data_IF_414438893797
#
_entry.id   IF_414438893797
#
_cell.length_a   1.000
_cell.length_b   1.000
_cell.length_c   1.000
_cell.angle_alpha   90.00
_cell.angle_beta   90.00
_cell.angle_gamma   90.00
#
_symmetry.space_group_name_H-M   'P 1'
#
loop_
_entity.id
_entity.type
_entity.pdbx_description
1 polymer ?
#
# COMPACT_ATOMS: atom_id res chain seq x y z
N UNK A 1 -2.94 -55.20 3.91
CA UNK A 1 -2.54 -53.64 4.28
C UNK A 1 -4.29 -53.54 5.04
N UNK A 2 -4.52 -53.43 6.61
CA UNK A 2 -5.59 -53.59 7.38
C UNK A 2 -6.02 -52.67 7.69
N UNK A 3 -5.60 -51.39 7.89
CA UNK A 3 -5.97 -50.13 7.86
C UNK A 3 -6.27 -48.93 6.55
N UNK A 4 -5.89 -49.79 5.32
CA UNK A 4 -5.64 -49.27 3.75
C UNK A 4 -7.16 -47.75 4.00
N UNK A 5 -8.41 -48.82 4.19
CA UNK A 5 -9.52 -47.89 4.18
C UNK A 5 -9.67 -46.20 5.54
N UNK A 6 -9.12 -46.64 6.53
CA UNK A 6 -8.67 -45.99 7.41
C UNK A 6 -8.06 -44.88 6.99
N UNK A 7 -6.97 -45.27 6.46
CA UNK A 7 -5.95 -43.88 5.88
C UNK A 7 -6.81 -43.39 4.71
N UNK A 8 -7.48 -43.97 3.75
CA UNK A 8 -7.92 -43.21 2.48
C UNK A 8 -8.83 -42.39 3.01
N UNK A 9 -9.63 -42.43 4.43
CA UNK A 9 -10.59 -41.54 4.53
C UNK A 9 -10.39 -40.68 5.19
N UNK A 10 -9.23 -40.65 6.04
CA UNK A 10 -8.65 -39.71 6.49
C UNK A 10 -7.72 -38.82 5.64
N UNK A 11 -6.92 -38.99 4.91
CA UNK A 11 -6.73 -38.56 3.85
C UNK A 11 -7.33 -37.68 2.61
N UNK A 12 -8.93 -38.31 2.47
CA UNK A 12 -10.10 -37.56 1.38
C UNK A 12 -10.26 -36.45 2.47
N UNK A 13 -10.63 -36.86 3.66
CA UNK A 13 -11.03 -35.70 4.80
C UNK A 13 -9.22 -34.68 4.85
N UNK A 14 -8.55 -34.71 4.96
CA UNK A 14 -7.48 -33.51 5.22
C UNK A 14 -7.52 -33.03 3.69
N UNK A 15 -7.95 -33.66 2.67
CA UNK A 15 -7.41 -33.05 1.34
C UNK A 15 -8.54 -31.91 1.21
N UNK A 16 -9.98 -32.34 1.54
CA UNK A 16 -10.96 -31.39 1.65
C UNK A 16 -10.92 -30.33 2.44
N UNK A 17 -10.52 -30.28 3.95
CA UNK A 17 -10.21 -29.29 4.98
C UNK A 17 -8.89 -28.14 4.65
N UNK A 18 -8.32 -28.88 3.51
CA UNK A 18 -6.80 -27.92 3.18
C UNK A 18 -6.97 -27.20 1.93
N UNK A 19 -7.87 -27.74 1.50
CA UNK A 19 -8.60 -27.13 0.03
C UNK A 19 -9.73 -26.40 0.45
N UNK A 20 -10.40 -26.58 1.50
CA UNK A 20 -11.52 -25.74 1.59
C UNK A 20 -11.63 -24.53 1.89
N UNK A 21 -10.27 -23.73 2.07
CA UNK A 21 -10.00 -22.52 1.99
C UNK A 21 -10.51 -22.15 0.39
N UNK A 22 -9.81 -22.43 -0.58
CA UNK A 22 -10.08 -21.76 -1.61
C UNK A 22 -10.95 -21.66 -2.02
N UNK A 23 -12.34 -22.89 -1.90
CA UNK A 23 -13.65 -23.30 -2.34
C UNK A 23 -14.61 -22.59 -1.91
N UNK A 24 -14.26 -22.14 -0.60
CA UNK A 24 -14.50 -20.99 0.44
C UNK A 24 -14.44 -19.75 -0.66
N UNK A 25 -13.54 -19.27 -0.94
CA UNK A 25 -13.38 -18.21 -1.38
C UNK A 25 -13.51 -18.30 -3.21
N UNK A 26 -14.13 -19.24 -4.09
CA UNK A 26 -14.88 -19.21 -4.78
C UNK A 26 -16.01 -18.27 -4.91
N UNK A 27 -16.40 -17.73 -5.54
CA UNK A 27 -17.28 -16.39 -5.98
C UNK A 27 -17.18 -15.14 -4.81
N UNK A 28 -16.26 -14.99 -3.95
CA UNK A 28 -15.67 -13.84 -3.32
C UNK A 28 -15.68 -12.68 -3.92
N UNK A 29 -16.10 -11.39 -3.22
CA UNK A 29 -16.22 -10.04 -4.08
C UNK A 29 -14.37 -9.95 -5.12
N UNK A 30 -14.07 -9.93 -5.67
CA UNK A 30 -12.79 -9.36 -6.15
C UNK A 30 -12.48 -7.76 -5.55
N UNK A 31 -11.37 -7.55 -5.33
CA UNK A 31 -11.13 -6.38 -4.35
C UNK A 31 -11.50 -5.40 -5.32
N UNK A 32 -12.42 -4.63 -4.51
CA UNK A 32 -12.71 -3.29 -5.30
C UNK A 32 -11.57 -2.09 -4.70
N UNK A 33 -10.93 -1.61 -5.59
CA UNK A 33 -10.42 -0.46 -5.69
C UNK A 33 -10.64 0.48 -4.57
N UNK A 34 -10.13 1.41 -3.84
CA UNK A 34 -11.01 2.19 -3.07
C UNK A 34 -10.86 3.84 -4.37
N UNK A 35 -12.01 4.63 -4.18
CA UNK A 35 -12.24 5.50 -5.22
C UNK A 35 -11.61 6.56 -4.00
N UNK A 36 -10.30 6.94 -5.01
CA UNK A 36 -9.51 8.04 -4.49
C UNK A 36 -9.73 9.45 -5.17
N UNK A 37 -9.83 10.40 -4.51
CA UNK A 37 -9.16 11.85 -5.01
C UNK A 37 -8.39 12.06 -6.53
N UNK A 38 -8.58 11.88 -7.22
CA UNK A 38 -7.46 11.85 -8.33
C UNK A 38 -7.10 13.85 -7.99
N UNK A 39 -5.52 13.65 -8.39
CA UNK A 39 -4.75 15.30 -8.20
C UNK A 39 -5.43 15.70 -9.06
N UNK A 40 -5.91 17.16 -9.29
CA UNK A 40 -6.51 18.12 -10.35
C UNK A 40 -5.29 18.62 -11.33
N UNK A 41 -4.33 18.72 -11.06
CA UNK A 41 -2.88 19.06 -11.98
C UNK A 41 -1.85 18.52 -12.45
N UNK A 42 -1.98 16.90 -12.32
CA UNK A 42 -1.22 16.16 -13.14
C UNK A 42 -1.66 15.17 -12.84
N UNK A 43 -1.25 14.20 -14.12
CA UNK A 43 -1.62 12.33 -14.36
C UNK A 43 -0.42 12.18 -13.93
N UNK A 44 0.97 12.54 -13.58
CA UNK A 44 2.16 11.78 -13.12
C UNK A 44 2.65 12.52 -11.76
N UNK A 45 2.57 12.47 -10.27
CA UNK A 45 2.95 13.09 -9.39
C UNK A 45 4.76 13.42 -9.49
N UNK A 46 5.09 12.08 -8.66
CA UNK A 46 6.40 11.31 -8.22
C UNK A 46 6.56 10.33 -9.38
N UNK A 47 5.94 9.21 -9.25
CA UNK A 47 5.82 8.07 -10.22
C UNK A 47 4.97 7.88 -10.68
N UNK A 48 4.99 6.71 -11.58
CA UNK A 48 3.56 5.82 -12.00
C UNK A 48 2.66 5.51 -11.53
N UNK A 49 1.54 5.55 -11.60
CA UNK A 49 0.34 4.75 -10.78
C UNK A 49 0.78 3.41 -10.18
N UNK A 50 1.05 2.76 -11.74
CA UNK A 50 1.55 0.90 -11.40
C UNK A 50 3.19 1.17 -10.56
N UNK A 51 4.38 1.89 -10.31
CA UNK A 51 5.11 1.90 -9.44
C UNK A 51 4.10 2.16 -8.03
N UNK A 52 3.55 3.62 -7.99
CA UNK A 52 3.36 4.11 -6.58
C UNK A 52 1.97 3.13 -5.91
N UNK A 53 1.26 1.57 -6.32
CA UNK A 53 0.77 0.55 -6.36
C UNK A 53 1.35 -0.47 -5.46
N UNK A 54 3.03 -0.74 -6.41
CA UNK A 54 3.96 -1.74 -5.93
C UNK A 54 4.53 -1.71 -4.91
N UNK A 55 5.59 -0.32 -4.99
CA UNK A 55 6.90 -0.10 -4.55
C UNK A 55 6.81 0.94 -3.57
N UNK A 56 5.58 2.30 -3.51
CA UNK A 56 5.45 2.92 -2.80
C UNK A 56 5.88 3.13 -0.97
N UNK A 57 5.66 2.11 -0.59
CA UNK A 57 5.96 2.40 0.90
C UNK A 57 7.56 1.84 1.16
N UNK A 58 8.29 0.94 0.00
CA UNK A 58 9.84 0.72 -0.14
C UNK A 58 10.37 2.15 -0.78
N UNK A 59 9.84 2.70 -1.09
CA UNK A 59 10.40 3.84 -1.52
C UNK A 59 10.39 5.02 -0.50
N UNK A 60 9.40 5.27 0.28
CA UNK A 60 9.11 6.01 1.70
C UNK A 60 10.21 5.57 2.64
N UNK A 61 10.34 4.20 2.60
CA UNK A 61 11.14 3.81 3.88
C UNK A 61 12.72 3.88 3.37
N UNK A 62 13.54 3.86 2.42
CA UNK A 62 14.38 4.29 1.48
C UNK A 62 14.82 5.86 1.78
N UNK A 63 13.54 7.06 1.75
CA UNK A 63 13.68 8.01 1.78
C UNK A 63 14.08 8.60 3.27
N UNK A 64 13.29 7.71 4.01
CA UNK A 64 13.32 8.06 5.27
C UNK A 64 14.76 8.10 5.79
N UNK A 65 15.41 6.55 5.53
CA UNK A 65 16.41 6.01 6.02
C UNK A 65 17.78 6.87 5.45
N UNK A 66 18.01 7.83 4.05
CA UNK A 66 18.27 8.72 3.17
C UNK A 66 18.20 9.79 3.91
N UNK A 67 17.74 10.56 4.05
CA UNK A 67 16.98 11.69 4.65
C UNK A 67 17.37 11.80 6.39
N UNK A 68 16.98 10.55 6.99
CA UNK A 68 17.18 10.60 8.47
C UNK A 68 18.93 10.47 8.63
N UNK A 69 19.43 9.15 7.73
CA UNK A 69 20.58 9.15 8.30
C UNK A 69 21.96 9.52 7.54
N UNK A 70 21.60 9.80 6.49
CA UNK A 70 22.43 10.52 5.12
C UNK A 70 22.05 11.94 4.86
N UNK A 71 21.08 12.44 5.32
CA UNK A 71 21.11 13.76 4.78
C UNK A 71 20.94 14.04 3.42
N UNK A 72 20.09 13.05 2.49
CA UNK A 72 20.32 13.54 1.60
C UNK A 72 18.55 13.68 1.08
N UNK A 73 18.45 14.74 0.73
CA UNK A 73 16.90 15.18 0.65
C UNK A 73 15.87 15.17 -0.83
N UNK A 74 17.40 14.85 -1.61
CA UNK A 74 16.70 15.10 -3.45
C UNK A 74 16.21 13.33 -3.85
N UNK A 75 15.25 13.04 -4.27
CA UNK A 75 14.75 12.10 -5.34
C UNK A 75 14.84 12.92 -6.91
N UNK A 76 15.33 11.38 -7.26
CA UNK A 76 15.19 11.95 -9.24
C UNK A 76 14.14 10.82 -9.28
N UNK A 77 12.71 10.99 -9.80
CA UNK A 77 12.02 10.03 -10.96
C UNK A 77 12.58 9.82 -12.00
N UNK A 78 12.21 8.60 -12.00
CA UNK A 78 12.45 7.77 -13.64
C UNK A 78 11.25 8.12 -14.44
N UNK A 79 9.71 8.12 -13.64
CA UNK A 79 8.63 8.42 -14.41
C UNK A 79 8.65 9.67 -15.21
N UNK A 80 8.82 10.74 -14.90
CA UNK A 80 9.26 11.95 -15.04
C UNK A 80 10.25 13.01 -14.83
N UNK A 81 11.69 12.43 -15.10
CA UNK A 81 12.90 13.05 -14.62
C UNK A 81 13.00 14.25 -14.03
N UNK A 82 11.50 14.34 -13.17
CA UNK A 82 11.70 15.49 -12.12
C UNK A 82 12.62 15.30 -11.24
N UNK A 83 13.19 16.03 -10.60
CA UNK A 83 13.56 16.06 -9.18
C UNK A 83 12.20 16.59 -8.18
N UNK A 84 12.57 15.52 -7.06
CA UNK A 84 11.26 15.98 -6.28
C UNK A 84 12.13 15.91 -4.73
N UNK A 85 11.76 17.07 -3.71
CA UNK A 85 11.89 16.82 -2.28
C UNK A 85 11.35 15.76 -1.61
N UNK A 86 12.46 14.92 -0.39
CA UNK A 86 12.25 13.77 0.17
C UNK A 86 11.26 13.64 1.10
N UNK A 87 9.94 14.46 0.89
CA UNK A 87 9.20 14.99 1.89
C UNK A 87 7.52 14.87 1.85
N UNK A 88 7.08 14.44 2.69
CA UNK A 88 5.48 13.90 2.64
C UNK A 88 4.83 15.78 2.02
N UNK A 89 5.03 15.99 3.08
CA UNK A 89 4.34 17.28 2.89
C UNK A 89 4.80 18.69 1.60
N UNK A 90 6.00 18.39 1.46
CA UNK A 90 6.30 19.34 0.59
C UNK A 90 6.28 18.93 -1.46
N UNK A 91 5.67 17.05 -1.57
CA UNK A 91 6.20 16.96 -2.44
C UNK A 91 4.55 16.11 -2.49
N UNK A 92 4.06 15.02 -1.94
CA UNK A 92 3.15 14.10 -2.09
C UNK A 92 1.88 14.88 -1.65
N UNK A 93 1.82 15.64 -0.88
CA UNK A 93 0.94 16.60 -0.45
C UNK A 93 0.44 17.40 -1.56
N UNK A 94 1.23 18.10 -2.33
CA UNK A 94 0.90 19.25 -3.26
C UNK A 94 0.11 18.53 -4.58
N UNK A 95 0.26 17.09 -4.43
CA UNK A 95 -0.65 16.29 -5.25
C UNK A 95 -2.05 15.75 -4.90
N UNK A 96 -1.43 15.45 -3.74
CA UNK A 96 -2.79 15.01 -2.78
C UNK A 96 -3.02 15.40 -1.55
N UNK A 97 -3.39 16.85 -1.39
CA UNK A 97 -3.86 17.86 -0.88
C UNK A 97 -4.66 17.55 0.06
N UNK A 98 -5.47 16.26 0.35
CA UNK A 98 -6.66 16.07 1.42
C UNK A 98 -6.05 14.86 1.33
N UNK A 99 -5.17 14.46 2.73
CA UNK A 99 -4.85 13.27 3.19
C UNK A 99 -6.02 12.33 3.49
N UNK A 100 -7.36 12.60 3.87
CA UNK A 100 -8.44 11.92 4.36
C UNK A 100 -9.41 11.29 2.67
N UNK A 101 -9.08 11.71 1.90
CA UNK A 101 -9.49 11.53 0.51
C UNK A 101 -8.75 10.63 -0.14
N UNK A 102 -7.48 10.73 -0.03
CA UNK A 102 -6.53 10.10 -0.71
C UNK A 102 -5.69 9.21 0.03
N UNK A 103 -4.65 9.34 1.12
CA UNK A 103 -4.23 8.06 2.13
C UNK A 103 -4.82 7.40 2.76
N UNK A 104 -5.73 7.92 3.70
CA UNK A 104 -6.46 7.41 4.46
C UNK A 104 -7.24 6.08 4.06
N UNK A 105 -7.97 6.55 2.89
CA UNK A 105 -8.44 5.51 2.11
C UNK A 105 -7.72 4.67 1.78
N UNK A 106 -6.46 4.24 0.56
CA UNK A 106 -5.87 3.68 0.35
C UNK A 106 -5.48 2.50 1.60
N UNK A 107 -4.88 3.23 2.80
CA UNK A 107 -4.60 2.66 4.04
C UNK A 107 -5.59 1.57 4.68
N UNK A 108 -6.63 2.74 4.49
CA UNK A 108 -7.91 1.89 5.54
C UNK A 108 -8.21 0.24 4.14
N UNK A 109 -8.47 0.55 2.99
CA UNK A 109 -8.93 -0.48 2.13
C UNK A 109 -8.04 -1.81 2.02
N UNK A 110 -6.32 -1.47 2.62
CA UNK A 110 -5.13 -2.55 2.47
C UNK A 110 -5.26 -2.85 4.27
N UNK A 111 -5.53 -2.43 5.25
CA UNK A 111 -5.60 -2.35 6.48
C UNK A 111 -4.47 -2.62 7.38
N UNK A 112 -3.93 -1.33 6.56
CA UNK A 112 -2.97 -0.38 7.38
C UNK A 112 -2.97 0.96 8.28
N UNK A 113 -2.12 0.84 9.22
CA UNK A 113 -1.93 1.73 10.21
C UNK A 113 -0.57 2.42 10.34
N UNK A 114 -0.76 3.32 9.32
CA UNK A 114 1.17 3.53 9.27
C UNK A 114 1.17 5.17 9.92
N UNK A 115 2.13 4.90 10.63
CA UNK A 115 2.97 5.70 11.84
C UNK A 115 3.59 7.22 11.17
N UNK A 116 3.30 7.46 9.74
CA UNK A 116 4.08 8.46 9.44
C UNK A 116 3.43 9.63 9.97
N UNK A 117 2.93 9.79 10.39
CA UNK A 117 2.19 11.07 10.72
C UNK A 117 2.31 11.28 12.33
N UNK A 118 3.11 10.46 13.04
CA UNK A 118 3.23 10.36 14.55
C UNK A 118 4.55 11.26 15.01
N UNK A 119 5.05 11.48 13.49
CA UNK A 119 6.43 12.47 12.96
C UNK A 119 6.10 13.49 12.46
N UNK A 120 5.74 13.47 11.32
CA UNK A 120 5.14 14.05 10.43
C UNK A 120 3.89 14.80 10.53
N UNK A 121 4.03 16.08 10.08
CA UNK A 121 3.04 17.03 10.29
C UNK A 121 1.57 17.17 8.64
N UNK A 122 0.71 16.71 9.57
CA UNK A 122 -0.37 17.03 8.26
C UNK A 122 -0.94 18.74 7.73
N UNK A 123 -0.52 18.83 6.31
CA UNK A 123 -0.87 20.19 6.16
C UNK A 123 -1.78 21.21 6.47
N UNK A 124 -3.00 20.38 6.93
CA UNK A 124 -4.37 20.38 7.52
C UNK A 124 -4.26 20.78 8.81
N UNK A 125 -2.76 20.78 9.63
CA UNK A 125 -2.70 20.66 11.04
C UNK A 125 -3.41 19.63 11.62
N UNK A 126 -2.66 19.62 13.07
CA UNK A 126 -3.28 18.47 13.42
C UNK A 126 -4.86 18.38 14.11
N UNK A 127 -5.94 17.68 14.21
CA UNK A 127 -7.03 17.47 14.37
C UNK A 127 -6.78 17.61 16.13
N UNK A 128 -7.42 18.62 16.53
CA UNK A 128 -7.29 18.85 17.91
C UNK A 128 -8.11 18.08 19.10
#
# INVERSE_FOLDING_TARGET
>A
MYDKNKILTGLAVFVVFMTYPFWNNIGSAAYVRPEIEKPKNSKECVESVEFMRAEHMAMLNEWRDEVVRDGVHEYHSKANHQVFQKSLTKTCMKCHENKDQFCDKCHATVSVNPYCWDCHVDPKGVKK
#
